data_IF_406084861715
#
_entry.id   IF_406084861715
#
_cell.length_a   1.000
_cell.length_b   1.000
_cell.length_c   1.000
_cell.angle_alpha   90.00
_cell.angle_beta   90.00
_cell.angle_gamma   90.00
#
_symmetry.space_group_name_H-M   'P 1'
#
loop_
_entity.id
_entity.type
_entity.pdbx_description
1 polymer ?
#
# COMPACT_ATOMS: atom_id res chain seq x y z
N UNK A 1 20.49 -0.44 21.44
CA UNK A 1 19.70 -0.92 20.52
C UNK A 1 19.28 -0.76 18.86
N UNK A 2 20.20 -1.22 17.78
CA UNK A 2 19.92 -0.52 16.56
C UNK A 2 18.39 -1.32 15.97
N UNK A 3 17.72 -0.07 16.22
CA UNK A 3 16.32 -0.17 15.79
C UNK A 3 16.96 0.16 14.25
N UNK A 4 16.49 -0.19 13.14
CA UNK A 4 16.13 -0.74 11.78
C UNK A 4 15.61 0.74 11.00
N UNK A 5 15.75 1.78 10.62
CA UNK A 5 14.79 3.41 10.30
C UNK A 5 13.73 3.07 9.24
N UNK A 6 12.90 3.78 9.71
CA UNK A 6 11.87 3.52 8.52
C UNK A 6 11.90 3.74 7.64
N UNK A 7 12.47 4.27 6.62
CA UNK A 7 13.05 4.44 5.40
C UNK A 7 13.69 2.77 5.05
N UNK A 8 14.88 2.34 5.68
CA UNK A 8 14.90 0.69 5.96
C UNK A 8 13.83 -0.34 5.71
N UNK A 9 12.77 -0.16 6.79
CA UNK A 9 11.65 -0.77 6.92
C UNK A 9 10.88 -0.55 5.11
N UNK A 10 10.57 0.75 4.49
CA UNK A 10 10.01 0.86 3.78
C UNK A 10 10.88 0.39 2.48
N UNK A 11 12.01 0.26 2.63
CA UNK A 11 13.08 -0.73 1.30
C UNK A 11 12.76 -1.94 1.32
N UNK A 12 12.65 -2.41 2.14
CA UNK A 12 12.48 -3.77 2.66
C UNK A 12 10.78 -4.34 2.12
N UNK A 13 10.05 -3.35 2.34
CA UNK A 13 8.58 -3.39 2.21
C UNK A 13 8.73 -3.68 0.01
N UNK A 14 9.13 -3.05 -0.55
CA UNK A 14 9.51 -2.42 -1.95
C UNK A 14 10.45 -3.52 -2.58
N UNK A 15 11.31 -3.88 -1.71
CA UNK A 15 11.83 -5.47 -2.00
C UNK A 15 10.80 -6.88 -1.77
N UNK A 16 10.22 -6.69 -0.90
CA UNK A 16 9.12 -8.05 -1.24
C UNK A 16 8.18 -7.87 -2.03
N UNK A 17 7.89 -6.27 -2.13
CA UNK A 17 6.54 -6.17 -3.48
C UNK A 17 7.39 -6.48 -4.89
N UNK A 18 8.82 -6.22 -5.14
CA UNK A 18 9.43 -6.46 -6.75
C UNK A 18 9.80 -7.78 -6.42
N UNK A 19 9.72 -8.80 -5.55
CA UNK A 19 10.37 -10.25 -5.37
C UNK A 19 9.08 -11.26 -5.77
N UNK A 20 7.95 -10.70 -5.03
CA UNK A 20 6.41 -10.98 -6.00
C UNK A 20 6.08 -10.61 -7.42
N UNK A 21 6.31 -9.55 -7.68
CA UNK A 21 6.20 -8.94 -9.09
C UNK A 21 6.85 -10.14 -9.97
N UNK A 22 8.03 -10.37 -9.61
CA UNK A 22 9.58 -11.09 -10.68
C UNK A 22 9.30 -12.32 -10.32
N UNK A 23 8.66 -12.92 -9.26
CA UNK A 23 8.41 -14.46 -9.21
C UNK A 23 6.82 -14.86 -9.41
N UNK A 24 5.77 -13.65 -10.24
CA UNK A 24 4.65 -14.40 -10.34
C UNK A 24 3.81 -14.95 -9.16
N UNK A 25 4.21 -14.98 -8.42
CA UNK A 25 3.45 -14.91 -7.14
C UNK A 25 2.05 -14.75 -7.33
N UNK A 26 0.81 -15.76 -7.25
CA UNK A 26 -0.15 -15.15 -7.47
C UNK A 26 -1.13 -14.50 -6.42
N UNK A 27 -0.56 -13.88 -5.25
CA UNK A 27 -1.16 -13.27 -4.21
C UNK A 27 -0.14 -12.76 -3.41
N UNK A 28 -0.16 -11.36 -3.65
CA UNK A 28 0.78 -10.20 -2.52
C UNK A 28 0.29 -10.47 -1.20
N UNK A 29 1.29 -11.07 -0.43
CA UNK A 29 0.74 -10.99 0.80
C UNK A 29 1.25 -9.95 1.89
N UNK A 30 1.53 -8.97 1.44
CA UNK A 30 1.88 -7.87 2.59
C UNK A 30 1.16 -7.80 3.92
N UNK A 31 -0.23 -8.22 3.56
CA UNK A 31 -0.83 -8.50 5.20
C UNK A 31 0.25 -9.29 6.03
N UNK A 32 0.94 -9.88 5.73
CA UNK A 32 1.61 -10.59 6.60
C UNK A 32 2.54 -10.06 7.49
N UNK A 33 3.61 -8.92 6.92
CA UNK A 33 4.08 -7.58 7.29
C UNK A 33 3.56 -6.83 8.51
N UNK A 34 2.07 -6.79 8.31
CA UNK A 34 1.48 -6.26 9.44
C UNK A 34 1.73 -6.94 10.59
N UNK A 35 1.76 -8.10 10.45
CA UNK A 35 1.79 -8.83 11.68
C UNK A 35 2.99 -9.09 12.42
N UNK A 36 3.72 -8.46 11.62
CA UNK A 36 5.35 -8.78 12.48
C UNK A 36 5.20 -8.10 13.94
N UNK A 37 4.82 -6.27 13.52
CA UNK A 37 5.18 -5.40 14.47
C UNK A 37 4.11 -4.35 14.38
N UNK A 38 4.03 -3.17 15.62
CA UNK A 38 3.14 -2.04 15.36
C UNK A 38 3.60 -1.09 14.21
N UNK A 39 4.79 -1.11 14.62
CA UNK A 39 5.21 -0.24 13.03
C UNK A 39 5.69 -0.50 11.87
N UNK A 40 5.59 -2.07 11.53
CA UNK A 40 5.34 -2.41 10.25
C UNK A 40 3.54 -2.18 9.56
N UNK A 41 2.72 -2.47 10.59
CA UNK A 41 1.78 -1.50 10.39
C UNK A 41 1.07 -0.16 10.03
N UNK A 42 1.87 0.20 10.66
CA UNK A 42 1.72 1.92 10.32
C UNK A 42 2.36 2.46 9.16
N UNK A 43 3.60 2.25 9.05
CA UNK A 43 4.30 2.17 7.73
C UNK A 43 3.86 1.70 6.56
N UNK A 44 3.16 0.76 6.82
CA UNK A 44 2.33 -0.05 4.88
C UNK A 44 0.98 0.70 5.10
N UNK A 45 0.61 0.99 5.89
CA UNK A 45 -1.29 1.45 6.03
C UNK A 45 -0.65 3.10 5.99
N UNK A 46 0.22 4.09 6.07
CA UNK A 46 0.82 5.21 5.65
C UNK A 46 1.34 4.97 4.10
N UNK A 47 1.69 4.02 3.81
CA UNK A 47 1.71 3.93 1.82
C UNK A 47 1.08 3.13 1.07
N UNK A 48 -0.44 3.87 1.11
CA UNK A 48 -0.89 3.58 -0.27
C UNK A 48 -0.65 3.20 -1.66
N UNK A 49 0.13 4.02 -1.93
CA UNK A 49 0.68 3.99 -3.56
C UNK A 49 1.31 2.56 -3.71
N UNK A 50 2.02 2.47 -2.54
CA UNK A 50 2.87 1.06 -2.71
C UNK A 50 1.73 -0.52 -2.25
N UNK A 51 0.90 -0.52 -1.97
CA UNK A 51 -0.25 -1.29 -2.42
C UNK A 51 -1.10 -1.16 -3.13
N UNK A 52 -0.92 -0.36 -3.73
CA UNK A 52 -1.69 -0.07 -5.72
C UNK A 52 -3.07 0.37 -4.74
N UNK A 53 -3.62 0.68 -3.47
CA UNK A 53 -4.95 0.95 -3.30
C UNK A 53 -5.25 2.04 -4.21
N UNK A 54 -5.59 2.16 -5.31
CA UNK A 54 -6.67 2.84 -5.89
C UNK A 54 -7.88 3.29 -5.87
N UNK A 55 -8.90 4.75 -5.87
CA UNK A 55 -9.73 4.70 -5.52
C UNK A 55 -10.01 4.80 -7.01
N UNK A 56 -10.71 3.74 -7.71
CA UNK A 56 -11.61 4.11 -9.59
C UNK A 56 -12.41 5.17 -9.38
N UNK A 57 -12.40 5.75 -10.32
CA UNK A 57 -14.05 6.97 -10.86
C UNK A 57 -13.79 6.38 -12.25
N UNK A 58 -15.53 5.87 -11.97
CA UNK A 58 -16.09 5.70 -13.45
C UNK A 58 -17.11 6.85 -13.43
N UNK A 59 -17.23 7.09 -14.73
CA UNK A 59 -18.64 7.88 -15.36
C UNK A 59 -19.84 7.85 -14.45
N UNK A 60 -20.33 7.01 -13.93
CA UNK A 60 -21.03 6.19 -12.75
C UNK A 60 -21.47 6.92 -11.18
N UNK A 61 -19.72 6.86 -10.96
CA UNK A 61 -19.27 6.84 -9.14
C UNK A 61 -19.59 8.51 -9.51
N UNK A 62 -20.34 8.71 -8.10
CA UNK A 62 -20.39 10.03 -7.98
C UNK A 62 -19.21 10.55 -7.24
N UNK A 63 -18.70 11.41 -7.93
CA UNK A 63 -16.73 11.54 -7.42
C UNK A 63 -16.41 12.03 -6.22
N UNK A 64 -17.54 13.08 -6.25
CA UNK A 64 -17.32 14.39 -4.92
C UNK A 64 -17.41 13.71 -4.00
N UNK A 65 -18.33 12.88 -3.41
CA UNK A 65 -19.13 11.95 -2.43
C UNK A 65 -17.99 11.03 -1.93
N UNK A 66 -17.31 10.14 -3.13
CA UNK A 66 -16.52 9.41 -2.90
C UNK A 66 -14.85 9.84 -2.78
N UNK A 67 -14.68 11.01 -3.32
CA UNK A 67 -13.28 11.90 -2.87
C UNK A 67 -13.71 12.44 -1.38
N UNK A 68 -14.93 12.83 -0.70
CA UNK A 68 -14.91 13.92 0.33
C UNK A 68 -14.60 12.74 1.75
N UNK A 69 -14.99 11.03 1.53
CA UNK A 69 -15.08 10.07 2.56
C UNK A 69 -13.47 9.46 2.60
N UNK A 70 -12.62 9.76 1.72
CA UNK A 70 -11.56 8.48 1.69
C UNK A 70 -10.16 9.39 2.32
N UNK A 71 -9.43 9.02 2.51
CA UNK A 71 -8.10 9.50 3.00
C UNK A 71 -7.40 9.89 1.42
N UNK A 72 -6.07 10.01 1.16
CA UNK A 72 -5.74 10.99 0.05
C UNK A 72 -5.27 9.44 -0.85
N UNK A 73 -5.81 9.00 -1.66
CA UNK A 73 -5.49 7.50 -2.35
C UNK A 73 -4.98 8.31 -3.58
N UNK A 74 -4.43 7.36 -4.20
CA UNK A 74 -4.32 7.87 -5.82
C UNK A 74 -5.30 7.22 -6.62
N UNK A 75 -5.62 8.27 -7.63
CA UNK A 75 -7.13 8.40 -8.39
C UNK A 75 -6.84 7.40 -10.12
N UNK A 76 -7.53 6.21 -10.17
CA UNK A 76 -7.40 5.64 -11.54
C UNK A 76 -9.03 6.32 -12.38
N UNK A 77 -8.97 7.39 -13.14
CA UNK A 77 -9.75 8.09 -13.95
C UNK A 77 -9.80 6.65 -15.04
N UNK A 78 -11.19 6.36 -15.61
CA UNK A 78 -11.25 5.43 -16.83
C UNK A 78 -12.68 6.11 -17.30
#
# INVERSE_FOLDING_TARGET
MDTLSDDSLLEIFDYCRLDFIIHWHPYWDWHTLVHVCRRWRQLIFASPRRLELHLLCTSRTPVRRTLDCWPSFPLVIN
#
